data_IF_565243899694
#
_entry.id   IF_565243899694
#
_cell.length_a   1.000
_cell.length_b   1.000
_cell.length_c   1.000
_cell.angle_alpha   90.00
_cell.angle_beta   90.00
_cell.angle_gamma   90.00
#
_symmetry.space_group_name_H-M   'P 1'
#
loop_
_entity.id
_entity.type
_entity.pdbx_description
1 polymer ?
#
# COMPACT_ATOMS: atom_id res chain seq x y z
N UNK A 1 -5.25 -2.29 0.24
CA UNK A 1 -3.67 -2.59 -0.10
C UNK A 1 -3.43 -1.25 1.21
N UNK A 2 -2.17 -1.68 1.49
CA UNK A 2 -0.90 -0.36 2.40
C UNK A 2 0.13 -0.06 0.98
N UNK A 3 0.53 1.06 0.63
CA UNK A 3 1.37 1.78 -0.39
C UNK A 3 2.48 2.86 0.40
N UNK A 4 3.87 2.46 -0.07
CA UNK A 4 4.56 3.34 0.66
C UNK A 4 5.07 4.02 -0.96
N UNK A 5 5.34 5.37 -0.62
CA UNK A 5 5.33 6.35 -1.42
C UNK A 5 6.53 6.82 -1.32
N UNK A 6 8.19 7.07 -1.98
CA UNK A 6 9.16 7.31 -1.01
C UNK A 6 10.21 7.84 -2.00
N UNK A 7 11.73 7.94 -2.05
CA UNK A 7 12.71 8.37 -2.56
C UNK A 7 13.55 6.88 -2.36
N UNK A 8 14.30 6.19 -3.41
CA UNK A 8 14.46 4.93 -3.36
C UNK A 8 15.90 5.60 -3.03
N UNK A 9 17.10 5.66 -2.14
CA UNK A 9 18.35 6.60 -1.92
C UNK A 9 19.41 5.50 -2.60
N UNK A 10 19.48 3.72 -2.55
CA UNK A 10 20.38 2.93 -3.42
C UNK A 10 20.27 3.52 -4.81
N UNK A 11 19.06 3.54 -5.47
CA UNK A 11 19.40 3.34 -7.15
C UNK A 11 19.63 4.70 -7.54
N UNK A 12 20.28 5.68 -6.90
CA UNK A 12 20.81 6.87 -7.06
C UNK A 12 19.36 7.95 -8.19
N UNK A 13 18.03 7.35 -7.69
CA UNK A 13 17.23 7.46 -8.47
C UNK A 13 16.37 9.11 -8.51
N UNK A 14 16.35 9.70 -9.54
CA UNK A 14 15.64 11.30 -9.97
C UNK A 14 14.35 11.33 -9.29
N UNK A 15 14.07 9.94 -9.21
CA UNK A 15 12.03 9.69 -9.31
C UNK A 15 12.06 9.13 -8.03
N UNK A 16 10.35 9.70 -7.52
CA UNK A 16 10.09 8.65 -6.53
C UNK A 16 9.85 7.13 -6.91
N UNK A 17 9.62 6.29 -5.79
CA UNK A 17 9.37 5.01 -5.85
C UNK A 17 8.34 5.13 -5.03
N UNK A 18 7.21 3.99 -5.73
CA UNK A 18 6.26 3.41 -5.70
C UNK A 18 6.03 1.82 -4.92
N UNK A 19 5.72 1.69 -3.92
CA UNK A 19 5.14 0.26 -3.37
C UNK A 19 4.13 -0.64 -2.76
N UNK A 20 3.61 -1.11 -3.19
CA UNK A 20 2.18 -1.80 -3.24
C UNK A 20 2.17 -2.71 -1.85
N UNK A 21 1.57 -2.90 -0.89
CA UNK A 21 1.42 -4.26 -0.26
C UNK A 21 -0.02 -4.62 -0.54
N UNK A 22 -0.44 -5.48 -1.20
CA UNK A 22 -1.63 -6.07 -1.41
C UNK A 22 -1.69 -7.27 0.13
N UNK A 23 -3.14 -6.63 0.62
CA UNK A 23 -3.45 -7.34 1.89
C UNK A 23 -4.06 -8.72 1.54
N UNK A 24 -3.99 -9.65 0.82
CA UNK A 24 -4.21 -10.27 0.69
C UNK A 24 -2.66 -11.64 0.56
N UNK A 25 -3.45 -12.79 0.64
CA UNK A 25 -2.62 -13.88 0.57
C UNK A 25 -2.57 -14.79 -0.77
N UNK A 26 -1.21 -14.20 -1.54
CA UNK A 26 -1.82 -15.06 -2.89
C UNK A 26 -0.52 -16.71 -3.30
N UNK A 27 -1.28 -17.50 -3.41
CA UNK A 27 -0.51 -18.77 -3.60
C UNK A 27 0.82 -18.63 -4.92
N UNK A 28 1.03 -17.80 -5.59
CA UNK A 28 2.23 -17.50 -6.20
C UNK A 28 2.70 -16.06 -6.23
N UNK A 29 3.67 -16.16 -7.30
CA UNK A 29 3.94 -14.44 -7.67
C UNK A 29 3.09 -13.70 -9.02
N UNK A 30 3.21 -12.89 -9.30
CA UNK A 30 2.53 -12.42 -10.32
C UNK A 30 3.09 -11.12 -10.87
N UNK A 31 4.59 -11.32 -11.36
CA UNK A 31 5.47 -10.05 -11.82
C UNK A 31 4.71 -10.53 -13.45
N UNK A 32 5.06 -8.95 -13.99
CA UNK A 32 4.37 -8.78 -15.63
C UNK A 32 3.42 -8.45 -15.60
N UNK A 33 2.43 -8.74 -14.42
CA UNK A 33 1.22 -8.63 -14.33
C UNK A 33 0.49 -6.99 -14.12
N UNK A 34 -0.15 -6.97 -14.82
CA UNK A 34 -1.31 -4.82 -14.82
C UNK A 34 -1.02 -5.24 -13.08
N UNK A 35 -1.34 -4.25 -12.65
CA UNK A 35 -1.87 -4.28 -11.19
C UNK A 35 -2.65 -2.92 -11.27
N UNK A 36 -4.01 -2.61 -10.87
CA UNK A 36 -5.03 -1.63 -11.06
C UNK A 36 -5.38 -1.18 -8.81
N UNK A 37 -4.40 -0.03 -8.93
CA UNK A 37 -4.81 0.60 -7.46
C UNK A 37 -5.64 1.59 -7.17
N UNK A 38 -6.46 2.25 -6.26
CA UNK A 38 -6.92 3.28 -5.98
C UNK A 38 -6.75 3.59 -4.80
N UNK A 39 -6.25 4.72 -4.34
CA UNK A 39 -5.49 5.23 -3.32
C UNK A 39 -6.52 6.38 -2.77
N UNK A 40 -7.10 5.99 -1.45
CA UNK A 40 -8.10 6.67 -0.73
C UNK A 40 -7.87 7.56 0.55
N UNK A 41 -6.50 7.22 0.95
CA UNK A 41 -6.49 7.69 2.47
C UNK A 41 -4.78 8.36 2.67
N UNK A 42 -4.28 8.96 3.39
CA UNK A 42 -3.17 8.64 3.77
C UNK A 42 -2.37 8.81 5.22
N UNK A 43 -2.46 7.79 5.67
CA UNK A 43 -2.13 7.10 6.78
C UNK A 43 -0.86 8.09 7.27
N UNK A 44 0.50 8.21 7.01
CA UNK A 44 1.40 9.07 7.61
C UNK A 44 2.56 9.25 6.57
N UNK A 45 3.22 10.03 7.43
CA UNK A 45 5.04 10.62 6.82
C UNK A 45 5.62 9.28 7.05
N UNK A 46 6.73 9.42 6.21
CA UNK A 46 8.14 8.38 5.76
C UNK A 46 8.41 8.48 7.49
N UNK A 47 9.12 7.60 7.89
CA UNK A 47 9.83 7.83 9.50
C UNK A 47 11.10 7.12 9.51
N UNK A 48 12.06 7.28 10.00
CA UNK A 48 13.29 6.53 10.29
C UNK A 48 13.08 5.77 11.49
N UNK A 49 13.19 4.46 11.17
CA UNK A 49 13.24 3.55 12.57
C UNK A 49 14.66 2.74 13.08
N UNK A 50 14.86 3.06 14.49
CA UNK A 50 15.76 2.70 14.90
C UNK A 50 16.06 0.57 15.14
N UNK A 51 15.09 0.58 14.54
CA UNK A 51 15.30 -1.59 14.63
C UNK A 51 14.54 -1.83 13.64
N UNK A 52 15.05 -2.35 13.15
CA UNK A 52 14.53 -3.56 11.87
C UNK A 52 13.07 -4.38 12.64
N UNK A 53 12.69 -4.51 14.12
CA UNK A 53 11.51 -5.22 14.81
C UNK A 53 10.51 -3.48 14.66
N UNK A 54 10.87 -2.24 14.88
CA UNK A 54 10.37 -0.83 15.11
C UNK A 54 9.91 -1.10 13.54
N UNK A 55 10.37 -0.90 13.13
CA UNK A 55 9.98 -0.70 11.19
C UNK A 55 8.68 -1.87 11.33
N UNK A 56 8.95 -3.10 11.76
CA UNK A 56 8.09 -3.95 11.61
C UNK A 56 6.75 -4.05 12.04
N UNK A 57 6.88 -3.39 13.34
CA UNK A 57 5.62 -3.32 14.32
C UNK A 57 4.74 -1.71 13.67
N UNK A 58 5.49 -0.86 13.04
CA UNK A 58 4.88 -0.11 12.45
C UNK A 58 4.02 -0.35 10.85
N UNK A 59 4.89 -1.41 10.29
CA UNK A 59 3.84 -1.37 8.70
C UNK A 59 2.75 -1.97 9.53
N UNK A 60 2.63 -3.69 10.40
CA UNK A 60 1.63 -4.07 10.88
C UNK A 60 0.32 -2.85 11.86
N UNK A 61 1.17 -2.04 12.03
CA UNK A 61 0.19 -1.05 12.22
C UNK A 61 -0.76 0.03 11.11
N UNK A 62 0.06 -0.24 10.27
CA UNK A 62 -0.43 0.13 8.91
C UNK A 62 -1.15 -0.15 8.49
N UNK A 63 -0.72 -1.69 8.25
CA UNK A 63 -2.08 -2.61 7.63
C UNK A 63 -3.25 -2.81 8.76
N UNK A 64 -3.30 -3.03 9.62
CA UNK A 64 -4.18 -2.76 11.21
C UNK A 64 -5.18 -1.47 10.71
N UNK A 65 -4.81 -0.22 11.18
CA UNK A 65 -5.35 0.84 10.95
C UNK A 65 -6.20 1.16 9.41
N UNK A 66 -5.59 0.73 8.13
CA UNK A 66 -5.71 0.50 6.82
C UNK A 66 -7.10 -0.85 7.05
N UNK A 67 -7.17 -1.33 7.06
CA UNK A 67 -8.30 -2.49 7.32
C UNK A 67 -9.51 -1.94 7.72
N UNK A 68 -9.08 -1.38 8.82
CA UNK A 68 -10.39 -0.73 9.58
C UNK A 68 -10.83 0.64 9.00
N UNK A 69 -10.22 1.97 8.60
CA UNK A 69 -10.47 2.72 7.84
C UNK A 69 -11.01 2.20 6.19
N UNK A 70 -10.33 1.06 5.69
CA UNK A 70 -11.47 0.97 4.32
C UNK A 70 -13.04 -0.54 4.72
N UNK A 71 -13.32 -0.06 6.21
CA UNK A 71 -14.77 -0.47 6.63
C UNK A 71 -15.50 0.37 6.33
N UNK A 72 -14.90 1.59 6.36
CA UNK A 72 -16.11 2.79 6.73
C UNK A 72 -16.90 2.61 5.28
N UNK A 73 -18.29 3.66 5.64
CA UNK A 73 -19.37 3.52 4.11
C UNK A 73 -18.15 4.05 3.05
N UNK A 74 -17.69 5.63 3.26
CA UNK A 74 -16.88 6.68 1.99
C UNK A 74 -15.78 5.47 1.47
N UNK A 75 -15.06 4.76 2.22
CA UNK A 75 -14.16 3.67 0.93
C UNK A 75 -14.77 2.58 0.85
N UNK A 76 -15.48 1.83 1.59
CA UNK A 76 -16.00 0.39 1.38
C UNK A 76 -16.35 0.41 0.19
N UNK A 77 -17.47 1.22 -0.75
CA UNK A 77 -17.78 1.30 -1.63
C UNK A 77 -16.83 1.61 -3.08
N UNK A 78 -15.44 1.48 -2.73
CA UNK A 78 -14.53 1.34 -3.99
C UNK A 78 -14.27 0.17 -4.45
N UNK A 79 -14.12 -1.19 -3.25
CA UNK A 79 -14.32 -2.39 -3.41
C UNK A 79 -14.53 -2.83 -4.73
N UNK A 80 -16.03 -2.49 -5.49
CA UNK A 80 -16.55 -2.45 -6.60
C UNK A 80 -16.61 -1.97 -7.78
N UNK A 81 -15.94 -0.42 -7.50
CA UNK A 81 -15.82 0.22 -8.27
C UNK A 81 -15.30 0.15 -9.65
N UNK A 82 -16.25 0.75 -10.97
CA UNK A 82 -16.32 0.44 -12.10
C UNK A 82 -14.71 0.19 -12.80
N UNK A 83 -13.52 1.29 -11.78
CA UNK A 83 -12.28 1.07 -12.28
C UNK A 83 -11.72 -0.05 -12.43
N UNK A 84 -11.93 -1.44 -11.67
CA UNK A 84 -11.67 -2.55 -11.70
C UNK A 84 -12.12 -3.66 -12.03
N UNK A 85 -13.25 -3.10 -12.83
CA UNK A 85 -13.67 -4.18 -13.73
C UNK A 85 -14.59 -3.58 -15.21
N UNK A 86 -14.22 -2.45 -15.33
CA UNK A 86 -14.11 -1.93 -16.80
C UNK A 86 -12.79 -2.39 -17.66
N UNK A 87 -12.93 -2.13 -18.66
CA UNK A 87 -12.35 -2.65 -19.90
C UNK A 87 -10.66 -1.62 -19.48
#
# INVERSE_FOLDING_TARGET
>A
MVMSVGWNPFYNNKTKAVEVHIMHKFDSDFYGKEVRIVILDYLRQEKNFESLDALMEAIQGDIRQANETLQLPEFNQYKTHQFFTGP
#
